data_IF_102476437809
#
_entry.id   IF_102476437809
#
_cell.length_a   1.000
_cell.length_b   1.000
_cell.length_c   1.000
_cell.angle_alpha   90.00
_cell.angle_beta   90.00
_cell.angle_gamma   90.00
#
_symmetry.space_group_name_H-M   'P 1'
#
loop_
_entity.id
_entity.type
_entity.pdbx_description
1 polymer ?
#
# COMPACT_ATOMS: atom_id res chain seq x y z
N UNK A 1 4.79 3.71 0.93
CA UNK A 1 3.95 3.86 2.08
C UNK A 1 4.90 4.67 3.15
N UNK A 2 5.86 3.53 3.63
CA UNK A 2 7.42 3.81 4.65
C UNK A 2 7.88 4.78 3.75
N UNK A 3 8.19 5.64 3.05
CA UNK A 3 8.87 6.70 2.61
C UNK A 3 7.49 7.87 3.09
N UNK A 4 6.38 7.80 2.31
CA UNK A 4 5.68 9.20 2.84
C UNK A 4 5.15 9.12 4.60
N UNK A 5 5.41 7.98 5.17
CA UNK A 5 5.43 8.13 6.44
C UNK A 5 6.52 8.49 7.19
N UNK A 6 7.86 8.02 6.67
CA UNK A 6 9.04 9.58 6.94
C UNK A 6 8.41 10.90 7.21
N UNK A 7 8.16 10.53 5.60
CA UNK A 7 8.33 12.77 5.05
C UNK A 7 6.94 13.26 5.92
N UNK A 8 5.93 12.57 6.29
CA UNK A 8 4.92 12.99 7.55
C UNK A 8 5.29 13.20 8.94
N UNK A 9 6.59 12.07 9.70
CA UNK A 9 6.93 12.12 10.76
C UNK A 9 7.60 13.43 10.74
N UNK A 10 8.80 13.46 9.93
CA UNK A 10 9.93 14.64 9.83
C UNK A 10 8.93 15.65 9.66
N UNK A 11 8.23 15.93 9.23
CA UNK A 11 7.39 17.19 9.07
C UNK A 11 6.29 17.79 10.07
N UNK A 12 5.60 16.53 11.26
CA UNK A 12 5.65 16.44 11.79
C UNK A 12 5.26 17.56 12.79
N UNK A 13 6.64 17.87 13.54
CA UNK A 13 7.53 18.80 14.51
C UNK A 13 7.53 20.43 14.15
N UNK A 14 7.31 20.38 12.64
CA UNK A 14 7.31 21.71 12.23
C UNK A 14 5.69 22.39 11.62
N UNK A 15 4.37 21.61 11.77
CA UNK A 15 3.43 21.84 11.42
C UNK A 15 2.95 22.62 12.64
N UNK A 16 2.10 23.98 12.05
CA UNK A 16 1.54 24.81 12.97
C UNK A 16 -0.17 24.91 12.64
N UNK A 17 -1.18 24.89 13.50
CA UNK A 17 -2.15 25.39 13.16
C UNK A 17 -3.11 25.15 11.74
N UNK A 18 -3.45 25.54 10.96
CA UNK A 18 -3.67 25.10 9.69
C UNK A 18 -2.66 23.79 9.03
N UNK A 19 -1.97 24.26 8.79
CA UNK A 19 -0.62 23.03 8.13
C UNK A 19 -1.01 21.44 8.22
N UNK A 20 -1.60 21.34 9.56
CA UNK A 20 -2.19 20.04 9.72
C UNK A 20 -2.86 19.20 8.36
N UNK A 21 -3.35 20.17 7.55
CA UNK A 21 -3.68 19.76 6.34
C UNK A 21 -3.20 19.02 5.27
N UNK A 22 -2.06 19.64 5.25
CA UNK A 22 -0.75 18.54 4.41
C UNK A 22 -0.94 17.50 5.12
N UNK A 23 -0.72 16.61 5.50
CA UNK A 23 -1.13 15.31 6.06
C UNK A 23 -2.01 14.86 5.56
N UNK A 24 -2.81 15.04 4.63
CA UNK A 24 -3.90 14.57 3.84
C UNK A 24 -3.19 14.08 2.82
N UNK A 25 -2.31 14.83 2.37
CA UNK A 25 -1.27 14.37 1.28
C UNK A 25 -0.84 12.97 1.38
N UNK A 26 0.08 12.79 2.60
CA UNK A 26 0.21 11.20 2.48
C UNK A 26 -0.45 10.49 3.04
N UNK A 27 -1.70 10.54 3.34
CA UNK A 27 -2.62 9.75 3.54
C UNK A 27 -3.46 9.49 2.33
N UNK A 28 -4.15 10.42 1.16
CA UNK A 28 -3.96 10.25 -0.06
C UNK A 28 -3.15 9.47 -1.00
N UNK A 29 -2.06 9.45 -0.38
CA UNK A 29 -0.93 8.90 -1.77
C UNK A 29 -1.10 7.77 -1.12
N UNK A 30 -1.13 7.18 0.25
CA UNK A 30 -1.10 6.07 0.48
C UNK A 30 -2.16 4.88 0.45
N UNK A 31 -3.65 6.12 -0.12
CA UNK A 31 -5.27 5.07 -0.63
C UNK A 31 -5.14 4.64 -1.64
N UNK A 32 -4.20 5.66 -2.65
CA UNK A 32 -4.34 5.68 -3.95
C UNK A 32 -2.87 4.28 -4.61
N UNK A 33 -2.39 4.07 -3.97
CA UNK A 33 -1.37 3.23 -3.54
C UNK A 33 -1.85 1.62 -3.72
N UNK A 34 -2.94 1.89 -2.26
CA UNK A 34 -3.17 0.77 -1.27
C UNK A 34 -4.60 0.27 -2.09
N UNK A 35 -5.43 0.76 -2.87
CA UNK A 35 -6.60 0.65 -2.62
C UNK A 35 -7.00 0.91 -4.52
N UNK A 36 -6.32 2.09 -5.06
CA UNK A 36 -6.89 2.36 -6.41
C UNK A 36 -5.64 2.17 -7.88
N UNK A 37 -4.61 2.74 -7.45
CA UNK A 37 -3.48 2.04 -8.67
C UNK A 37 -2.28 1.11 -8.67
N UNK A 38 -1.96 0.91 -6.98
CA UNK A 38 -0.92 0.06 -6.93
C UNK A 38 -1.14 -1.45 -6.94
N UNK A 39 -1.47 -1.64 -5.72
CA UNK A 39 -1.66 -3.37 -5.43
C UNK A 39 -3.05 -3.55 -6.46
N UNK A 40 -3.99 -2.94 -6.27
CA UNK A 40 -5.27 -3.63 -7.43
C UNK A 40 -4.76 -3.91 -9.02
N UNK A 41 -4.13 -2.92 -9.61
CA UNK A 41 -3.87 -3.22 -10.68
C UNK A 41 -2.98 -4.33 -10.78
N UNK A 42 -1.89 -4.46 -10.13
CA UNK A 42 -0.81 -5.71 -10.40
C UNK A 42 -1.92 -6.64 -10.09
N UNK A 43 -2.73 -7.11 -8.95
CA UNK A 43 -3.23 -8.49 -8.78
C UNK A 43 -4.27 -8.62 -9.86
N UNK A 44 -4.81 -7.63 -10.67
CA UNK A 44 -5.39 -7.80 -11.89
C UNK A 44 -5.12 -8.40 -12.93
N UNK A 45 -3.99 -8.29 -13.37
CA UNK A 45 -2.83 -8.26 -14.15
C UNK A 45 -2.48 -9.51 -14.03
N UNK A 46 -2.99 -10.15 -12.93
CA UNK A 46 -1.90 -11.46 -12.25
C UNK A 46 -2.74 -12.37 -12.24
N UNK A 47 -4.12 -11.94 -11.99
CA UNK A 47 -5.43 -12.96 -12.06
C UNK A 47 -6.00 -13.07 -13.81
N UNK A 48 -5.36 -11.88 -14.47
CA UNK A 48 -5.23 -12.37 -15.96
C UNK A 48 -4.62 -13.27 -16.76
N UNK A 49 -3.46 -13.33 -16.50
CA UNK A 49 -2.35 -13.49 -16.63
C UNK A 49 -2.26 -15.64 -16.31
N UNK A 50 -2.81 -15.51 -14.91
CA UNK A 50 -2.29 -16.88 -13.88
C UNK A 50 -3.40 -17.22 -13.41
N UNK A 51 -4.82 -16.45 -13.41
CA UNK A 51 -5.85 -16.62 -12.21
C UNK A 51 -6.23 -18.28 -12.63
N UNK A 52 -5.71 -19.21 -13.72
CA UNK A 52 -6.56 -20.43 -14.04
C UNK A 52 -5.90 -21.27 -13.30
N UNK A 53 -4.66 -21.32 -12.44
CA UNK A 53 -3.29 -21.97 -12.12
C UNK A 53 -3.55 -22.08 -10.62
N UNK A 54 -3.67 -23.45 -10.24
CA UNK A 54 -4.16 -23.74 -9.07
C UNK A 54 -3.20 -22.76 -8.39
N UNK A 55 -1.32 -23.20 -8.81
CA UNK A 55 -0.40 -22.84 -7.72
C UNK A 55 -0.21 -21.06 -7.64
N UNK A 56 -0.89 -20.49 -8.41
CA UNK A 56 -0.69 -18.91 -8.02
C UNK A 56 -2.17 -18.80 -7.13
N UNK A 57 -3.19 -19.82 -7.26
CA UNK A 57 -4.38 -19.15 -6.61
C UNK A 57 -3.93 -19.78 -4.66
N UNK A 58 -3.12 -20.59 -4.34
CA UNK A 58 -2.25 -21.14 -3.21
C UNK A 58 -1.44 -19.83 -2.97
N UNK A 59 -0.49 -19.67 -3.35
CA UNK A 59 0.21 -18.27 -3.70
C UNK A 59 -0.30 -17.03 -3.28
N UNK A 60 -1.14 -16.60 -4.09
CA UNK A 60 -2.47 -15.97 -3.47
C UNK A 60 -3.24 -15.87 -2.52
N UNK A 61 -3.28 -16.70 -1.66
CA UNK A 61 -4.13 -17.04 -0.62
C UNK A 61 -2.93 -16.64 0.63
N UNK A 62 -1.96 -17.25 0.07
CA UNK A 62 -1.03 -17.49 1.61
C UNK A 62 -0.20 -16.11 1.87
N UNK A 63 0.36 -15.56 0.65
CA UNK A 63 1.19 -14.76 0.26
C UNK A 63 0.86 -13.30 1.21
N UNK A 64 1.37 -12.58 1.96
CA UNK A 64 0.73 -11.13 2.63
C UNK A 64 0.65 -9.91 1.48
N UNK A 65 -0.45 -9.24 1.15
CA UNK A 65 -0.07 -8.74 0.04
C UNK A 65 1.00 -7.51 0.67
N UNK A 66 0.88 -6.91 2.09
CA UNK A 66 1.77 -5.66 2.06
C UNK A 66 2.51 -5.58 3.24
N UNK A 67 2.01 -5.68 4.16
CA UNK A 67 2.87 -6.28 5.40
C UNK A 67 3.97 -7.66 5.28
N UNK A 68 4.31 -8.20 5.39
CA UNK A 68 5.55 -9.10 5.86
C UNK A 68 5.31 -9.89 6.94
N UNK A 69 4.44 -11.10 6.54
CA UNK A 69 4.26 -12.04 7.99
C UNK A 69 5.76 -12.25 8.33
N UNK A 70 5.41 -12.69 9.93
CA UNK A 70 7.10 -12.95 10.20
C UNK A 70 7.30 -14.83 9.71
N UNK A 71 8.42 -14.97 9.81
CA UNK A 71 8.32 -16.81 9.57
C UNK A 71 7.17 -17.39 10.72
N UNK A 72 7.16 -18.81 9.91
CA UNK A 72 6.36 -19.48 10.91
C UNK A 72 7.63 -20.32 11.50
#
# INVERSE_FOLDING_TARGET
>A
IVLWVGIALIALPVLRGWQYVTLISPLFVIFLLTRVSGIPILEARADEKWGDRPDYQQYKATTPVLIPKPPR
#
